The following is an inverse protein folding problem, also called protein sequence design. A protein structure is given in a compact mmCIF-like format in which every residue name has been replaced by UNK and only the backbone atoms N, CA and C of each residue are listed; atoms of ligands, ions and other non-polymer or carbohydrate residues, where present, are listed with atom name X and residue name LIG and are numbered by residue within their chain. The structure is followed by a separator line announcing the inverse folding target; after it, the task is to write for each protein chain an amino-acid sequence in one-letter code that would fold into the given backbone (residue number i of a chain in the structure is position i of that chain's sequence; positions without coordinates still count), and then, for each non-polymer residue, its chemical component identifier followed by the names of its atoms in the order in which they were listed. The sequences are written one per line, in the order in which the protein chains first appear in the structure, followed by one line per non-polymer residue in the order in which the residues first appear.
data_IF_371570908328
#
_entry.id   IF_371570908328
#
_cell.length_a   1.000
_cell.length_b   1.000
_cell.length_c   1.000
_cell.angle_alpha   90.00
_cell.angle_beta   90.00
_cell.angle_gamma   90.00
#
_symmetry.space_group_name_H-M   'P 1'
#
loop_
_entity.id
_entity.type
_entity.pdbx_description
1 polymer ?
#
# COMPACT_ATOMS: atom_id res chain seq x y z
N UNK A 1 15.64 18.58 0.27
CA UNK A 1 14.24 18.77 -0.20
C UNK A 1 15.05 17.51 -1.41
N UNK A 2 14.19 16.84 -1.35
CA UNK A 2 13.93 15.45 -1.98
C UNK A 2 13.19 15.15 -3.30
N UNK A 3 13.51 15.51 -4.62
CA UNK A 3 12.43 15.38 -5.23
C UNK A 3 12.88 14.40 -6.12
N UNK A 4 12.11 13.00 -5.86
CA UNK A 4 12.30 11.92 -6.43
C UNK A 4 10.97 12.48 -7.66
N UNK A 5 11.39 12.63 -9.03
CA UNK A 5 10.43 12.21 -10.01
C UNK A 5 10.59 10.92 -10.66
N UNK A 6 9.58 10.19 -10.81
CA UNK A 6 9.23 8.92 -11.41
C UNK A 6 8.80 8.72 -12.56
N UNK A 7 8.53 8.39 -13.77
CA UNK A 7 7.69 8.33 -14.81
C UNK A 7 7.10 7.09 -15.06
N UNK A 8 5.57 6.76 -14.98
CA UNK A 8 4.69 5.67 -14.87
C UNK A 8 3.26 6.24 -15.23
N UNK A 9 2.52 5.23 -15.80
CA UNK A 9 0.89 6.28 -16.14
C UNK A 9 0.36 5.90 -15.20
N UNK A 10 -0.19 6.55 -14.45
CA UNK A 10 -0.57 6.82 -12.97
C UNK A 10 -2.11 6.75 -13.22
N UNK A 11 -2.91 6.04 -13.57
CA UNK A 11 -4.34 5.80 -14.14
C UNK A 11 -5.26 5.50 -12.54
N UNK A 12 -4.66 5.24 -11.18
CA UNK A 12 -5.49 4.70 -10.32
C UNK A 12 -4.39 5.19 -9.00
N UNK A 13 -4.87 6.40 -8.58
CA UNK A 13 -4.59 6.41 -6.74
C UNK A 13 -5.59 5.72 -6.33
N UNK A 14 -5.29 4.50 -5.94
CA UNK A 14 -5.93 2.81 -5.31
C UNK A 14 -6.40 4.18 -3.73
N UNK A 15 -7.66 4.13 -3.84
CA UNK A 15 -8.51 4.64 -2.73
C UNK A 15 -8.58 3.07 -2.06
N UNK A 16 -7.60 2.26 -1.49
CA UNK A 16 -7.52 1.35 -0.51
C UNK A 16 -6.97 2.04 0.97
N UNK A 17 -7.45 3.50 1.40
CA UNK A 17 -7.25 4.14 2.24
C UNK A 17 -8.90 4.05 2.91
N UNK A 18 -8.65 3.09 4.36
CA UNK A 18 -10.00 2.76 4.90
C UNK A 18 -11.07 3.59 5.01
N UNK A 19 -12.22 4.02 4.17
CA UNK A 19 -13.05 5.22 4.64
C UNK A 19 -13.03 6.64 4.48
N UNK A 20 -11.88 6.85 4.80
CA UNK A 20 -11.47 8.05 4.93
C UNK A 20 -10.54 9.30 3.88
N UNK A 21 -11.45 10.32 3.45
CA UNK A 21 -10.71 10.89 2.35
C UNK A 21 -9.52 11.28 2.97
N UNK A 22 -8.50 11.90 2.12
CA UNK A 22 -7.22 12.12 2.87
C UNK A 22 -7.22 13.48 3.98
N UNK A 23 -6.07 13.65 4.45
CA UNK A 23 -6.19 13.81 5.36
C UNK A 23 -6.21 15.96 5.37
N UNK A 24 -6.76 16.85 6.31
CA UNK A 24 -6.84 18.08 5.99
C UNK A 24 -5.43 18.59 5.58
N UNK A 25 -5.78 19.74 4.69
CA UNK A 25 -4.80 20.79 4.02
C UNK A 25 -3.58 19.46 2.76
N UNK A 26 -4.28 18.21 2.75
CA UNK A 26 -3.93 18.05 1.36
C UNK A 26 -4.63 17.79 0.04
N UNK A 27 -3.70 18.48 -0.80
CA UNK A 27 -4.43 18.52 -2.03
C UNK A 27 -3.52 17.45 -2.95
N UNK A 28 -4.33 16.75 -3.87
CA UNK A 28 -3.94 15.63 -4.85
C UNK A 28 -4.12 16.53 -6.88
N UNK A 29 -3.18 16.32 -7.56
CA UNK A 29 -3.06 16.89 -8.37
C UNK A 29 -2.86 15.72 -9.36
N UNK A 30 -3.80 15.06 -9.87
CA UNK A 30 -3.53 14.11 -10.94
C UNK A 30 -3.45 14.19 -12.59
N UNK A 31 -2.10 14.14 -12.84
CA UNK A 31 -1.89 14.02 -14.53
C UNK A 31 -2.14 12.56 -14.93
N UNK A 32 -1.37 12.58 -16.24
CA UNK A 32 -1.71 11.24 -16.81
C UNK A 32 -0.68 10.12 -15.89
N UNK A 33 0.30 10.75 -16.36
CA UNK A 33 1.42 9.73 -15.78
C UNK A 33 1.89 10.32 -14.72
N UNK A 34 1.65 11.22 -13.75
CA UNK A 34 2.43 12.06 -12.84
C UNK A 34 1.18 12.00 -11.74
N UNK A 35 1.32 12.33 -10.16
CA UNK A 35 0.34 11.98 -9.53
C UNK A 35 1.26 13.19 -8.21
N UNK A 36 0.60 14.16 -8.72
CA UNK A 36 1.52 14.90 -7.08
C UNK A 36 0.69 15.36 -5.71
N UNK A 37 1.03 14.73 -4.78
CA UNK A 37 0.66 14.91 -3.71
C UNK A 37 0.73 16.37 -2.83
N UNK A 38 0.55 16.99 -2.22
CA UNK A 38 1.12 18.33 -1.60
C UNK A 38 0.04 19.01 -0.72
N UNK A 39 0.60 17.98 0.57
CA UNK A 39 0.74 18.14 2.31
C UNK A 39 1.11 19.64 2.67
N UNK A 40 0.41 20.74 2.84
CA UNK A 40 0.56 22.05 3.34
C UNK A 40 -0.32 22.64 4.75
N UNK A 41 -0.08 21.95 6.22
CA UNK A 41 -1.14 22.23 7.19
C UNK A 41 -0.14 23.38 7.74
N UNK A 42 -1.70 24.24 8.01
CA UNK A 42 -1.26 25.56 8.97
C UNK A 42 -1.59 25.32 10.43
N UNK A 43 -0.84 26.54 11.03
CA UNK A 43 -0.38 25.98 12.50
C UNK A 43 -2.03 26.14 13.09
N UNK A 44 -2.82 26.38 12.86
CA UNK A 44 -4.31 26.12 13.25
C UNK A 44 -4.48 24.48 12.41
N UNK A 45 -4.47 24.20 11.77
CA UNK A 45 -4.39 22.68 11.02
C UNK A 45 -3.49 21.66 12.33
N UNK A 46 -2.49 22.04 12.90
CA UNK A 46 -1.70 21.15 13.10
C UNK A 46 -1.88 21.70 14.72
N UNK A 47 -2.42 22.19 15.22
CA UNK A 47 -3.08 22.54 16.89
C UNK A 47 -4.32 21.61 16.96
N UNK A 48 -5.00 21.29 15.74
CA UNK A 48 -6.31 20.58 15.60
C UNK A 48 -5.61 19.37 15.99
N UNK A 49 -4.75 18.83 15.75
CA UNK A 49 -4.54 17.27 15.91
C UNK A 49 -3.40 16.87 17.32
N UNK A 50 -3.06 18.03 17.74
CA UNK A 50 -2.46 18.32 18.74
C UNK A 50 -1.69 19.29 18.90
N UNK A 51 -1.95 19.94 20.61
CA UNK A 51 -0.75 21.07 21.04
C UNK A 51 0.49 21.33 20.51
N UNK A 52 1.31 20.28 20.38
CA UNK A 52 2.35 19.83 20.06
C UNK A 52 2.30 20.12 18.75
N UNK A 53 1.92 20.00 17.81
CA UNK A 53 1.56 20.13 16.40
C UNK A 53 1.62 18.22 16.02
N UNK A 54 1.77 17.61 14.86
CA UNK A 54 2.02 16.55 13.99
C UNK A 54 2.94 16.22 14.12
N UNK A 55 2.59 14.65 14.91
CA UNK A 55 3.91 13.37 14.28
C UNK A 55 2.58 12.21 14.52
N UNK A 56 3.41 12.22 12.94
CA UNK A 56 2.28 11.27 12.19
C UNK A 56 3.55 10.42 11.03
N UNK A 57 2.63 9.48 10.60
CA UNK A 57 3.63 9.14 8.91
C UNK A 57 2.81 9.23 8.16
N UNK A 58 3.41 10.21 6.92
CA UNK A 58 2.98 10.62 5.73
C UNK A 58 2.82 9.21 4.72
N UNK A 59 1.77 8.62 4.93
CA UNK A 59 2.11 7.37 3.60
C UNK A 59 1.20 8.05 2.67
N UNK A 60 1.74 7.58 1.39
CA UNK A 60 1.47 7.48 0.21
C UNK A 60 1.10 6.44 -0.75
N UNK A 61 0.21 5.86 -0.62
CA UNK A 61 -0.36 4.48 -1.66
C UNK A 61 -0.61 4.76 -2.95
N UNK A 62 -0.17 4.34 -3.78
CA UNK A 62 -0.87 4.37 -5.02
C UNK A 62 -0.52 2.64 -5.96
N UNK A 63 -1.31 2.70 -6.75
CA UNK A 63 -1.07 1.68 -7.93
C UNK A 63 -1.12 2.15 -9.13
N UNK A 64 -0.61 1.27 -10.22
CA UNK A 64 -0.62 1.53 -11.40
C UNK A 64 -2.06 0.75 -12.63
N UNK A 65 -2.23 1.52 -13.55
CA UNK A 65 -3.26 0.45 -14.34
C UNK A 65 -2.46 -0.08 -15.21
N UNK A 66 -2.38 -1.38 -14.67
CA UNK A 66 -2.11 -2.32 -16.04
C UNK A 66 -3.21 -2.75 -16.70
N UNK A 67 -3.18 -2.65 -17.79
CA UNK A 67 -3.99 -2.54 -19.03
C UNK A 67 -3.51 -4.46 -19.65
N UNK A 68 -2.49 -4.69 -19.98
CA UNK A 68 -2.15 -5.91 -20.26
C UNK A 68 -2.01 -6.58 -19.22
N UNK A 69 -2.42 -8.05 -19.75
CA UNK A 69 -2.24 -9.65 -18.58
C UNK A 69 -1.07 -9.80 -18.66
N UNK A 70 0.03 -9.41 -19.67
CA UNK A 70 0.93 -9.93 -19.91
C UNK A 70 2.24 -9.07 -19.00
N UNK A 71 1.92 -8.23 -18.63
CA UNK A 71 2.64 -6.93 -18.14
C UNK A 71 2.95 -5.82 -19.11
N UNK A 72 3.65 -4.44 -18.99
CA UNK A 72 4.22 -3.67 -19.48
C UNK A 72 5.95 -3.98 -19.66
N UNK A 73 6.64 -3.73 -21.17
CA UNK A 73 7.82 -3.99 -21.25
C UNK A 73 8.07 -1.90 -21.40
N UNK A 74 8.87 -1.66 -21.08
CA UNK A 74 9.63 -0.70 -21.25
C UNK A 74 11.26 -0.60 -21.37
N UNK A 75 11.30 0.19 -22.66
CA UNK A 75 12.86 0.38 -23.47
C UNK A 75 13.60 1.73 -23.04
N UNK A 76 14.19 1.48 -22.35
CA UNK A 76 15.02 3.08 -22.26
C UNK A 76 16.65 2.71 -22.13
N UNK A 77 17.02 3.77 -23.73
CA UNK A 77 18.94 3.35 -23.61
C UNK A 77 19.57 2.03 -23.56
N UNK A 78 18.84 1.15 -24.65
CA UNK A 78 19.00 -0.15 -25.04
C UNK A 78 19.28 -0.89 -23.64
N UNK A 79 18.01 -0.79 -22.15
CA UNK A 79 18.29 -0.93 -21.08
C UNK A 79 16.65 -1.65 -21.37
N UNK A 80 16.34 -3.03 -21.03
CA UNK A 80 14.49 -2.89 -20.69
C UNK A 80 14.27 -3.53 -19.56
N UNK A 81 13.18 -3.05 -18.92
CA UNK A 81 12.27 -3.32 -17.79
C UNK A 81 11.22 -3.64 -17.80
N UNK A 82 10.73 -4.86 -17.69
CA UNK A 82 9.80 -5.67 -17.56
C UNK A 82 8.41 -6.04 -16.21
N UNK A 83 7.34 -5.16 -16.59
CA UNK A 83 6.67 -5.47 -14.67
C UNK A 83 5.42 -6.55 -15.23
N UNK A 84 5.56 -7.10 -14.73
CA UNK A 84 4.40 -8.50 -14.56
C UNK A 84 4.19 -8.24 -13.62
N UNK A 85 2.61 -8.27 -13.56
CA UNK A 85 1.45 -8.83 -12.47
C UNK A 85 0.02 -8.74 -13.29
N UNK A 86 -0.08 -10.05 -13.21
CA UNK A 86 -0.99 -10.30 -14.09
C UNK A 86 -2.57 -10.41 -12.77
N UNK A 87 -3.62 -9.34 -13.19
CA UNK A 87 -4.53 -9.21 -12.73
C UNK A 87 -5.34 -10.55 -12.90
N UNK A 88 -6.26 -10.95 -12.26
CA UNK A 88 -7.85 -11.98 -12.77
C UNK A 88 -7.52 -13.00 -12.89
N UNK A 89 -6.33 -13.66 -12.74
CA UNK A 89 -6.18 -15.10 -12.38
C UNK A 89 -6.53 -15.62 -11.49
N UNK A 90 -7.65 -16.85 -11.48
CA UNK A 90 -8.21 -17.78 -10.31
C UNK A 90 -7.09 -18.20 -9.73
N UNK A 91 -7.41 -17.90 -8.39
CA UNK A 91 -6.83 -18.37 -7.20
C UNK A 91 -6.24 -19.90 -7.70
N UNK A 92 -5.13 -20.22 -7.37
CA UNK A 92 -4.47 -21.48 -7.57
C UNK A 92 -4.34 -22.04 -5.97
N UNK A 93 -4.91 -23.26 -6.21
CA UNK A 93 -5.32 -24.25 -5.02
C UNK A 93 -4.06 -24.73 -4.60
N UNK A 94 -3.61 -24.07 -3.54
CA UNK A 94 -1.78 -24.17 -2.82
C UNK A 94 -2.47 -25.29 -1.58
N UNK A 95 -1.27 -26.07 -1.16
CA UNK A 95 -1.80 -26.84 0.08
C UNK A 95 -0.79 -25.85 0.89
N UNK A 96 -1.31 -25.21 2.12
CA UNK A 96 -0.26 -24.69 2.99
C UNK A 96 0.02 -25.44 4.29
N UNK A 97 0.88 -25.80 5.05
CA UNK A 97 1.37 -26.22 5.89
C UNK A 97 1.98 -25.04 7.18
N UNK A 98 1.01 -25.26 8.27
CA UNK A 98 1.44 -23.87 9.65
C UNK A 98 2.25 -25.26 10.36
N UNK A 99 3.55 -24.75 10.48
CA UNK A 99 4.34 -25.46 11.62
C UNK A 99 4.91 -24.14 12.71
N UNK A 100 4.02 -24.43 13.95
CA UNK A 100 3.84 -23.24 14.96
C UNK A 100 5.05 -23.69 16.26
N UNK A 101 5.84 -22.81 16.74
CA UNK A 101 6.55 -23.15 17.59
C UNK A 101 5.52 -22.99 19.11
N UNK A 102 5.79 -24.34 19.64
CA UNK A 102 4.69 -24.54 21.10
C UNK A 102 5.99 -24.44 22.34
N UNK A 103 7.02 -23.81 22.20
CA UNK A 103 8.26 -23.58 23.20
C UNK A 103 7.48 -23.02 24.70
N UNK A 104 7.94 -22.77 25.28
CA UNK A 104 7.68 -21.75 26.79
C UNK A 104 7.44 -20.24 26.40
N UNK A 105 8.54 -20.21 25.75
CA UNK A 105 8.82 -18.61 24.72
C UNK A 105 7.78 -17.72 23.95
N UNK A 106 6.78 -18.85 23.61
CA UNK A 106 5.68 -18.55 22.96
C UNK A 106 4.24 -17.77 24.11
N UNK A 107 4.60 -18.59 24.98
CA UNK A 107 3.79 -18.44 26.34
C UNK A 107 2.91 -16.58 26.42
N UNK A 108 1.59 -16.84 26.41
CA UNK A 108 0.83 -14.87 26.50
C UNK A 108 0.32 -14.51 25.40
N UNK A 109 0.87 -13.46 25.10
CA UNK A 109 0.49 -12.46 23.81
C UNK A 109 0.91 -13.08 22.42
N UNK A 110 2.13 -14.11 21.75
CA UNK A 110 2.69 -14.35 21.10
C UNK A 110 1.83 -15.73 20.51
N UNK A 111 1.12 -16.53 21.22
CA UNK A 111 0.56 -17.22 20.86
C UNK A 111 -0.94 -16.92 20.80
N UNK A 112 -1.69 -16.15 21.65
CA UNK A 112 -2.93 -15.42 21.31
C UNK A 112 -2.71 -14.68 20.03
N UNK A 113 -1.94 -14.07 19.49
CA UNK A 113 -1.94 -13.44 18.18
C UNK A 113 -1.64 -14.69 17.09
N UNK A 114 -1.08 -15.49 17.08
CA UNK A 114 -0.67 -16.44 16.20
C UNK A 114 -2.45 -17.30 16.30
N UNK A 115 -2.72 -17.67 17.14
CA UNK A 115 -3.95 -18.26 17.38
C UNK A 115 -5.11 -17.36 16.07
N UNK A 116 -4.89 -16.02 16.44
CA UNK A 116 -5.69 -15.17 15.81
C UNK A 116 -5.39 -14.71 14.37
N UNK A 117 -4.20 -14.53 14.10
CA UNK A 117 -3.91 -14.38 12.55
C UNK A 117 -4.28 -15.89 11.81
N UNK A 118 -4.05 -17.28 12.36
CA UNK A 118 -4.57 -18.58 11.83
C UNK A 118 -6.17 -18.85 11.81
N UNK A 119 -7.33 -18.22 12.35
CA UNK A 119 -8.56 -18.32 12.01
C UNK A 119 -8.81 -16.92 11.08
N UNK A 120 -8.17 -15.91 11.29
CA UNK A 120 -8.22 -15.11 10.01
C UNK A 120 -8.41 -15.51 8.80
N UNK A 121 -6.84 -16.01 9.10
CA UNK A 121 -6.54 -16.74 7.31
C UNK A 121 -6.98 -17.55 7.00
N UNK A 122 -7.76 -18.42 7.47
CA UNK A 122 -8.97 -19.59 7.00
C UNK A 122 -9.98 -18.40 6.43
N UNK A 123 -10.92 -17.44 7.01
CA UNK A 123 -11.98 -16.63 6.75
C UNK A 123 -11.85 -15.81 5.23
N UNK A 124 -10.51 -16.00 4.85
CA UNK A 124 -10.49 -14.52 3.98
C UNK A 124 -9.90 -15.91 2.42
N UNK A 125 -10.02 -16.89 2.63
CA UNK A 125 -9.72 -17.99 1.28
C UNK A 125 -10.68 -18.39 0.69
N UNK A 126 -12.34 -17.87 1.71
CA UNK A 126 -13.26 -18.27 1.06
C UNK A 126 -14.27 -17.75 0.36
#
# INVERSE_FOLDING_TARGET
MLTSVWSGHVSKLGAELGEAGPPPATSIEKGETCVRVTFCPTLKDQAAFSSLGIMADFVVQYDVVMEDIIGDVQIYDGYFIHYFAPRGLPPVEKNVVFVIDVSGSMFGTKMKQVMSSLVTSQTSSC
#
